data_IF_366521494769
#
_entry.id   IF_366521494769
#
_cell.length_a   1.000
_cell.length_b   1.000
_cell.length_c   1.000
_cell.angle_alpha   90.00
_cell.angle_beta   90.00
_cell.angle_gamma   90.00
#
_symmetry.space_group_name_H-M   'P 1'
#
loop_
_entity.id
_entity.type
_entity.pdbx_description
1 polymer ?
#
# COMPACT_ATOMS: atom_id res chain seq x y z
N UNK A 1 26.61 -0.93 -1.41
CA UNK A 1 26.48 -0.02 -0.86
C UNK A 1 26.00 0.99 -1.55
N UNK A 2 24.97 2.32 -0.21
CA UNK A 2 24.44 3.04 -0.91
C UNK A 2 25.20 3.89 -1.68
N UNK A 3 24.48 4.72 -2.50
CA UNK A 3 24.69 6.02 -3.39
C UNK A 3 25.42 7.07 -2.49
N UNK A 4 25.70 7.30 -1.32
CA UNK A 4 25.95 8.35 -0.84
C UNK A 4 25.94 7.84 1.30
N UNK A 5 27.11 7.95 1.84
CA UNK A 5 27.15 7.53 3.05
C UNK A 5 28.31 7.59 3.19
N UNK A 6 28.89 6.82 4.77
CA UNK A 6 30.31 6.45 5.39
C UNK A 6 30.41 4.84 4.07
N UNK A 7 31.50 4.79 4.06
CA UNK A 7 32.14 3.33 2.48
C UNK A 7 33.42 3.51 3.54
N UNK A 8 33.65 2.07 3.08
CA UNK A 8 35.29 1.84 2.49
C UNK A 8 35.61 0.14 1.51
N UNK A 9 36.67 -0.20 1.51
CA UNK A 9 37.11 -1.08 1.36
C UNK A 9 36.84 -2.37 1.81
N UNK A 10 35.53 -3.61 1.54
CA UNK A 10 35.30 -4.69 2.37
C UNK A 10 35.55 -6.40 1.65
N UNK A 11 35.56 -6.94 2.98
CA UNK A 11 36.21 -8.22 2.41
C UNK A 11 35.00 -9.37 3.03
N UNK A 12 34.56 -10.31 1.59
CA UNK A 12 33.44 -10.97 2.00
C UNK A 12 34.31 -12.45 2.14
N UNK A 13 33.44 -12.70 3.10
CA UNK A 13 33.37 -14.35 3.60
C UNK A 13 32.20 -14.96 2.91
N UNK A 14 32.59 -16.39 1.88
CA UNK A 14 31.54 -17.40 1.06
C UNK A 14 31.77 -18.54 1.65
N UNK A 15 30.73 -19.10 1.56
CA UNK A 15 30.42 -20.62 2.11
C UNK A 15 30.27 -21.35 0.52
N UNK A 16 31.08 -22.55 0.52
CA UNK A 16 30.73 -23.21 -0.69
C UNK A 16 29.85 -24.75 -0.15
N UNK A 17 28.78 -24.87 -0.43
CA UNK A 17 27.75 -26.10 -0.18
C UNK A 17 28.11 -27.38 -0.51
N UNK A 18 28.96 -27.57 -1.50
CA UNK A 18 29.42 -28.27 -2.18
C UNK A 18 31.09 -28.75 -1.45
N UNK A 19 31.83 -28.05 -1.32
CA UNK A 19 33.44 -28.01 -0.66
C UNK A 19 33.96 -28.60 -1.33
N UNK A 20 35.40 -28.94 -0.96
CA UNK A 20 36.71 -29.96 -1.68
C UNK A 20 36.95 -29.00 -3.02
N UNK A 21 37.22 -28.24 -3.40
CA UNK A 21 36.83 -27.29 -4.64
C UNK A 21 37.12 -26.11 -4.93
N UNK A 22 38.00 -25.48 -5.50
CA UNK A 22 38.36 -24.26 -5.61
C UNK A 22 36.66 -23.23 -6.22
N UNK A 23 35.98 -22.67 -5.64
CA UNK A 23 35.07 -22.09 -5.82
C UNK A 23 34.93 -20.43 -6.00
N UNK A 24 36.05 -20.04 -6.02
CA UNK A 24 36.65 -18.96 -5.96
C UNK A 24 35.84 -17.79 -7.80
N UNK A 25 35.96 -18.62 -8.82
CA UNK A 25 35.21 -18.25 -9.72
C UNK A 25 33.17 -18.19 -9.53
N UNK A 26 32.75 -18.95 -8.67
CA UNK A 26 31.79 -18.34 -8.13
C UNK A 26 31.17 -17.29 -7.35
N UNK A 27 32.04 -17.00 -6.44
CA UNK A 27 31.95 -15.76 -5.87
C UNK A 27 30.99 -14.59 -6.83
N UNK A 28 30.29 -13.94 -6.26
CA UNK A 28 29.15 -12.74 -7.08
C UNK A 28 28.83 -13.27 -8.19
N UNK A 29 28.60 -14.62 -8.41
CA UNK A 29 27.77 -14.65 -9.42
C UNK A 29 26.55 -15.41 -9.57
N UNK A 30 25.84 -15.22 -8.31
CA UNK A 30 24.26 -15.38 -7.66
C UNK A 30 24.55 -17.38 -7.89
N UNK A 31 25.10 -17.93 -7.89
CA UNK A 31 25.42 -19.22 -7.84
C UNK A 31 24.72 -19.90 -6.20
N UNK A 32 23.79 -20.88 -6.16
CA UNK A 32 23.15 -21.39 -5.24
C UNK A 32 24.00 -22.15 -4.64
N UNK A 33 25.14 -22.91 -5.06
CA UNK A 33 26.04 -23.52 -4.45
C UNK A 33 27.16 -22.62 -3.37
N UNK A 34 27.31 -21.10 -3.57
CA UNK A 34 28.24 -20.71 -3.04
C UNK A 34 27.84 -19.19 -2.59
N UNK A 35 27.66 -18.99 -1.47
CA UNK A 35 26.58 -18.34 -0.50
C UNK A 35 27.43 -17.29 0.31
N UNK A 36 27.35 -15.66 0.37
CA UNK A 36 27.94 -15.17 1.39
C UNK A 36 27.34 -15.04 2.75
N UNK A 37 28.32 -15.05 3.99
CA UNK A 37 27.39 -15.66 4.89
C UNK A 37 28.13 -14.43 5.63
N UNK A 38 29.12 -13.46 5.31
CA UNK A 38 29.82 -12.46 6.18
C UNK A 38 30.44 -11.40 5.45
N UNK A 39 30.08 -9.99 5.75
CA UNK A 39 30.81 -8.83 5.23
C UNK A 39 31.34 -8.15 6.18
N UNK A 40 32.73 -7.74 6.06
CA UNK A 40 33.28 -7.03 6.35
C UNK A 40 33.62 -5.61 5.78
N UNK A 41 33.45 -4.43 6.02
CA UNK A 41 33.21 -3.24 5.71
C UNK A 41 34.69 -2.34 6.85
N UNK A 42 35.65 -2.25 6.24
CA UNK A 42 36.63 -1.30 6.51
C UNK A 42 36.37 0.27 6.41
N UNK A 43 34.84 1.30 6.97
CA UNK A 43 34.72 2.11 7.10
C UNK A 43 36.21 3.57 6.76
N UNK A 44 36.80 3.54 5.84
CA UNK A 44 37.38 4.90 6.16
C UNK A 44 37.12 6.54 5.09
N UNK A 45 35.89 6.62 4.74
CA UNK A 45 35.46 7.43 3.61
C UNK A 45 34.06 7.64 3.79
N UNK A 46 33.72 9.03 3.53
CA UNK A 46 32.10 8.78 3.16
C UNK A 46 32.25 9.71 1.86
N UNK A 47 31.59 8.87 1.21
CA UNK A 47 31.09 9.03 -0.17
C UNK A 47 30.00 10.28 -0.41
N UNK A 48 29.92 11.24 -0.69
CA UNK A 48 29.64 12.57 -1.58
C UNK A 48 28.70 12.23 -2.65
N UNK A 49 27.26 12.77 -2.44
CA UNK A 49 26.30 12.98 -3.92
C UNK A 49 27.01 12.78 -4.85
N UNK A 50 27.53 14.06 -4.98
CA UNK A 50 29.09 13.65 -6.10
C UNK A 50 29.73 12.76 -6.75
N UNK A 51 30.22 11.55 -5.93
CA UNK A 51 30.43 9.96 -5.84
C UNK A 51 32.21 10.64 -5.23
N UNK A 52 32.01 11.76 -4.81
CA UNK A 52 33.89 11.78 -4.13
C UNK A 52 34.01 11.38 -2.89
N UNK A 53 35.02 10.54 -2.51
CA UNK A 53 35.34 9.56 -1.54
C UNK A 53 36.05 11.45 -0.70
N UNK A 54 35.52 11.03 1.19
CA UNK A 54 35.83 12.14 1.69
C UNK A 54 36.73 11.16 2.80
N UNK A 55 38.05 11.33 3.39
CA UNK A 55 38.55 10.43 4.64
C UNK A 55 37.59 11.01 5.50
N UNK A 56 37.08 9.64 6.44
CA UNK A 56 36.37 9.56 7.63
C UNK A 56 37.57 10.59 8.85
N UNK A 57 37.29 10.94 9.90
CA UNK A 57 38.24 11.40 11.11
C UNK A 57 38.12 10.33 11.77
N UNK A 58 37.51 9.38 12.09
CA UNK A 58 37.39 8.20 12.87
C UNK A 58 37.14 6.87 12.02
N UNK A 59 37.49 6.14 12.05
CA UNK A 59 37.02 4.66 11.12
C UNK A 59 37.14 3.59 11.60
N UNK A 60 36.13 2.98 11.24
CA UNK A 60 35.14 1.93 11.76
C UNK A 60 35.22 0.70 10.84
N UNK A 61 34.93 -0.54 11.89
CA UNK A 61 34.61 -1.87 11.30
C UNK A 61 33.18 -1.94 11.08
N UNK A 62 33.00 -2.33 10.41
CA UNK A 62 31.03 -2.31 9.80
C UNK A 62 31.01 -3.98 9.96
N UNK A 63 30.35 -4.25 10.21
CA UNK A 63 30.17 -5.93 9.90
C UNK A 63 29.21 -6.65 10.36
N UNK A 64 28.47 -7.55 8.65
CA UNK A 64 27.30 -7.94 9.13
C UNK A 64 27.61 -9.48 8.77
N UNK A 65 26.93 -10.56 9.72
CA UNK A 65 27.08 -11.67 9.74
C UNK A 65 25.20 -11.86 8.79
N UNK A 66 25.18 -12.48 8.73
CA UNK A 66 23.62 -13.39 8.12
C UNK A 66 23.66 -14.53 8.62
N UNK A 67 22.65 -14.33 9.79
CA UNK A 67 21.98 -15.17 10.56
C UNK A 67 21.54 -16.32 9.95
N UNK A 68 20.68 -16.44 9.56
CA UNK A 68 19.64 -17.14 8.53
C UNK A 68 20.36 -18.03 7.43
N UNK A 69 21.61 -17.71 7.36
CA UNK A 69 22.48 -18.02 6.03
C UNK A 69 23.06 -18.98 6.92
N UNK A 70 24.24 -18.57 8.12
CA UNK A 70 24.95 -19.19 8.82
C UNK A 70 23.95 -20.30 9.32
N UNK A 71 22.91 -20.52 10.38
CA UNK A 71 21.85 -21.28 10.28
C UNK A 71 21.80 -22.58 9.30
N UNK A 72 21.66 -21.88 8.35
CA UNK A 72 21.58 -22.43 6.71
C UNK A 72 22.79 -24.04 6.65
N UNK A 73 23.77 -23.04 7.05
CA UNK A 73 25.44 -23.91 6.99
C UNK A 73 24.93 -24.84 8.05
N UNK A 74 25.00 -24.43 9.00
CA UNK A 74 24.74 -24.84 10.73
C UNK A 74 24.09 -26.26 10.22
N UNK A 75 22.69 -26.21 9.76
CA UNK A 75 21.69 -27.22 9.71
C UNK A 75 22.23 -27.55 8.47
N UNK A 76 23.23 -27.93 7.61
CA UNK A 76 23.52 -28.52 5.83
C UNK A 76 21.99 -28.77 5.69
N UNK A 77 20.80 -27.15 5.28
CA UNK A 77 20.31 -27.13 4.11
C UNK A 77 20.73 -25.96 3.17
N UNK A 78 19.98 -25.95 2.25
CA UNK A 78 20.45 -25.69 0.93
C UNK A 78 19.35 -24.04 0.96
N UNK A 79 18.01 -23.96 1.75
CA UNK A 79 17.35 -22.85 1.64
C UNK A 79 17.14 -22.55 3.05
N UNK A 80 17.50 -20.70 3.24
CA UNK A 80 16.87 -20.07 4.72
C UNK A 80 15.57 -20.56 4.95
N UNK A 81 14.78 -20.79 4.34
CA UNK A 81 13.13 -21.28 4.45
C UNK A 81 12.99 -22.91 4.94
N UNK A 82 14.45 -23.45 5.04
CA UNK A 82 14.39 -25.35 5.17
C UNK A 82 15.09 -25.05 6.83
N UNK A 83 14.90 -24.59 7.82
CA UNK A 83 15.82 -23.92 8.16
C UNK A 83 14.57 -24.10 9.71
N UNK A 84 14.81 -24.48 10.93
CA UNK A 84 14.05 -23.91 12.19
C UNK A 84 13.94 -22.86 12.47
N UNK A 85 14.33 -21.65 11.62
CA UNK A 85 13.75 -20.17 11.41
C UNK A 85 12.41 -20.01 11.01
N UNK A 86 12.01 -20.99 10.09
CA UNK A 86 10.93 -20.89 9.17
C UNK A 86 10.09 -21.98 8.84
N UNK A 87 10.71 -23.05 9.26
CA UNK A 87 10.11 -24.25 8.72
C UNK A 87 8.42 -24.54 9.95
N UNK A 88 8.76 -23.80 11.43
CA UNK A 88 7.09 -24.05 12.01
C UNK A 88 6.25 -22.52 11.71
N UNK A 89 6.42 -21.49 10.86
CA UNK A 89 5.96 -20.62 10.15
C UNK A 89 5.15 -21.25 9.06
N UNK A 90 6.13 -21.90 7.96
CA UNK A 90 5.73 -22.71 6.81
C UNK A 90 4.67 -23.75 7.17
N UNK A 91 4.89 -24.17 8.41
CA UNK A 91 3.52 -25.58 9.03
C UNK A 91 2.33 -24.80 9.46
N UNK A 92 2.54 -23.44 9.98
CA UNK A 92 1.44 -22.89 10.21
C UNK A 92 0.51 -22.60 9.17
N UNK A 93 1.37 -21.53 8.40
CA UNK A 93 0.67 -21.43 7.27
C UNK A 93 0.20 -22.29 6.25
N UNK A 94 0.96 -23.50 6.02
CA UNK A 94 -0.30 -24.99 5.50
C UNK A 94 -1.55 -25.39 6.27
N UNK A 95 -1.44 -25.21 7.82
CA UNK A 95 -2.55 -25.10 8.37
C UNK A 95 -3.36 -25.03 8.43
N UNK A 96 -3.23 -23.14 8.43
CA UNK A 96 -4.23 -22.22 8.56
C UNK A 96 -4.66 -21.96 6.66
N UNK A 97 -3.71 -21.75 5.57
CA UNK A 97 -4.19 -21.61 4.31
C UNK A 97 -5.50 -22.53 3.86
N UNK A 98 -4.81 -24.20 3.67
CA UNK A 98 -5.53 -25.09 3.33
C UNK A 98 -4.86 -25.40 1.69
N UNK A 99 -3.68 -24.69 1.91
CA UNK A 99 -3.02 -24.85 0.29
C UNK A 99 -2.29 -25.80 0.00
N UNK A 100 -2.02 -26.21 -1.09
CA UNK A 100 -1.18 -27.34 -1.29
C UNK A 100 0.28 -27.41 -0.42
N UNK A 101 0.86 -28.09 -0.01
CA UNK A 101 1.99 -28.00 0.85
C UNK A 101 3.53 -28.14 0.19
N UNK A 102 4.21 -27.25 1.05
CA UNK A 102 5.22 -26.14 0.73
C UNK A 102 6.39 -27.52 -0.13
N UNK A 103 6.52 -27.23 -1.00
CA UNK A 103 7.90 -27.59 -1.53
C UNK A 103 9.12 -27.40 -1.70
N UNK A 104 9.44 -26.02 -1.27
CA UNK A 104 11.03 -25.77 -1.96
C UNK A 104 11.54 -25.14 -3.33
N UNK A 105 10.28 -25.45 -4.16
CA UNK A 105 10.66 -25.01 -5.59
C UNK A 105 10.52 -23.31 -5.74
N UNK A 106 11.09 -23.15 -6.90
CA UNK A 106 11.83 -21.52 -7.08
C UNK A 106 11.62 -21.51 -8.54
N UNK A 107 11.38 -20.11 -8.97
CA UNK A 107 11.19 -19.85 -10.56
C UNK A 107 10.34 -20.80 -11.26
N UNK A 108 10.16 -21.05 -12.33
CA UNK A 108 10.09 -21.51 -12.94
C UNK A 108 9.24 -23.22 -12.44
N UNK A 109 10.06 -23.70 -11.58
CA UNK A 109 9.09 -25.00 -10.79
C UNK A 109 7.93 -24.92 -9.98
N UNK A 110 7.85 -23.32 -9.49
CA UNK A 110 7.28 -22.77 -8.97
C UNK A 110 6.05 -21.86 -9.66
N UNK A 111 5.07 -22.85 -10.76
CA UNK A 111 4.81 -21.77 -11.70
C UNK A 111 3.17 -21.73 -11.29
N UNK A 112 2.57 -21.74 -9.83
CA UNK A 112 1.79 -21.65 -9.42
C UNK A 112 2.10 -19.97 -8.36
N UNK A 113 3.37 -19.99 -8.08
CA UNK A 113 3.80 -18.82 -6.86
C UNK A 113 3.56 -19.72 -5.59
N UNK A 114 2.95 -20.86 -5.59
CA UNK A 114 2.42 -21.23 -4.30
C UNK A 114 3.65 -20.96 -3.16
N UNK A 115 4.98 -21.85 -3.37
CA UNK A 115 6.22 -21.78 -2.66
C UNK A 115 6.78 -20.44 -2.74
N UNK A 116 6.70 -19.17 -3.74
CA UNK A 116 6.83 -18.01 -3.14
C UNK A 116 5.49 -17.40 -2.30
N UNK A 117 4.51 -17.68 -2.00
CA UNK A 117 3.39 -17.07 -1.42
C UNK A 117 3.88 -17.61 0.56
N UNK A 118 4.07 -19.05 0.68
CA UNK A 118 4.62 -19.20 1.89
C UNK A 118 6.32 -18.54 2.38
N UNK A 119 6.80 -17.88 1.44
CA UNK A 119 8.13 -16.96 1.95
C UNK A 119 7.35 -16.13 2.52
N UNK A 120 6.93 -15.22 1.18
CA UNK A 120 6.42 -14.31 1.32
C UNK A 120 5.48 -13.79 2.47
N UNK A 121 4.57 -14.76 2.63
CA UNK A 121 3.89 -14.69 3.96
C UNK A 121 4.81 -14.78 5.25
N UNK A 122 5.46 -15.75 5.81
CA UNK A 122 6.54 -15.89 6.58
C UNK A 122 7.70 -14.81 6.85
N UNK A 123 8.03 -14.78 5.47
CA UNK A 123 9.06 -13.15 5.81
C UNK A 123 8.31 -11.90 6.47
N UNK A 124 6.83 -11.63 6.05
CA UNK A 124 6.32 -10.91 6.14
C UNK A 124 5.64 -10.73 7.35
N UNK A 125 4.99 -11.33 8.06
CA UNK A 125 4.37 -11.73 9.50
C UNK A 125 5.78 -11.83 9.96
N UNK A 126 6.69 -11.83 10.09
CA UNK A 126 8.36 -12.17 11.17
C UNK A 126 8.09 -10.48 11.06
N UNK A 127 8.69 -9.87 9.71
CA UNK A 127 8.97 -8.40 9.96
C UNK A 127 7.85 -7.53 10.81
N UNK A 128 6.44 -7.99 9.94
CA UNK A 128 5.70 -6.49 10.74
C UNK A 128 5.32 -7.26 12.28
N UNK A 129 5.56 -8.26 13.06
CA UNK A 129 5.39 -8.44 14.49
C UNK A 129 6.75 -7.20 14.82
N UNK A 130 7.90 -7.95 14.38
CA UNK A 130 8.96 -7.09 15.03
C UNK A 130 8.76 -5.19 14.52
N UNK A 131 8.48 -5.02 13.83
CA UNK A 131 8.49 -3.42 13.21
C UNK A 131 7.18 -3.31 14.81
N UNK A 132 6.36 -3.88 14.78
CA UNK A 132 5.11 -3.19 15.27
C UNK A 132 5.68 -3.94 17.14
N UNK A 133 6.03 -4.50 17.74
CA UNK A 133 7.00 -4.44 18.67
C UNK A 133 8.26 -3.23 19.38
N UNK A 134 8.61 -3.11 18.45
CA UNK A 134 9.26 -1.85 18.28
C UNK A 134 8.94 -0.29 17.65
N UNK A 135 7.17 -0.36 18.01
CA UNK A 135 6.66 0.74 18.12
C UNK A 135 5.87 1.10 17.26
N UNK A 136 6.69 0.54 15.67
CA UNK A 136 6.22 1.18 14.16
C UNK A 136 4.86 0.54 13.61
N UNK A 137 4.02 0.97 13.23
CA UNK A 137 2.74 0.80 12.88
C UNK A 137 2.61 1.17 11.47
N UNK A 138 1.47 0.15 10.72
CA UNK A 138 1.15 0.55 9.50
C UNK A 138 0.47 1.93 9.40
N UNK A 139 0.69 2.86 8.44
CA UNK A 139 0.36 4.18 8.35
C UNK A 139 0.08 4.63 6.83
N UNK A 140 0.25 6.09 6.78
CA UNK A 140 0.44 6.67 5.48
C UNK A 140 1.66 6.97 5.19
N UNK A 141 2.31 7.35 5.98
CA UNK A 141 4.10 8.32 5.40
C UNK A 141 5.14 7.21 6.16
N UNK A 142 6.16 7.97 5.73
CA UNK A 142 7.36 6.76 6.09
C UNK A 142 7.98 5.67 5.99
N UNK A 143 8.09 5.16 7.75
CA UNK A 143 8.94 3.71 7.71
C UNK A 143 7.03 3.01 7.70
N UNK A 144 6.02 3.73 8.30
CA UNK A 144 4.74 3.24 8.45
C UNK A 144 4.21 3.26 7.34
N UNK A 145 4.43 3.71 6.07
CA UNK A 145 3.95 3.05 4.43
C UNK A 145 4.75 1.85 4.53
N UNK A 146 6.01 2.01 4.54
CA UNK A 146 6.85 0.65 4.18
C UNK A 146 6.07 -0.48 4.68
N UNK A 147 5.72 -0.56 5.84
CA UNK A 147 5.06 -1.34 7.15
C UNK A 147 3.72 -1.94 6.05
N UNK A 148 3.02 -0.94 5.84
CA UNK A 148 1.68 -1.04 5.43
C UNK A 148 1.82 -2.07 4.06
N UNK A 149 2.67 -1.57 3.04
CA UNK A 149 2.75 -2.25 2.18
C UNK A 149 3.38 -3.66 2.55
N UNK A 150 4.23 -3.83 3.45
CA UNK A 150 4.44 -5.46 3.48
C UNK A 150 3.25 -6.18 4.34
N UNK A 151 2.42 -5.71 4.95
CA UNK A 151 1.03 -5.82 5.46
C UNK A 151 -0.18 -6.08 4.59
N UNK A 152 0.18 -5.11 3.44
CA UNK A 152 -0.95 -5.84 2.14
C UNK A 152 -0.37 -7.31 1.10
N UNK A 153 0.50 -6.88 0.83
CA UNK A 153 1.36 -7.77 0.18
C UNK A 153 1.13 -9.31 0.69
N UNK A 154 1.34 -9.28 2.40
CA UNK A 154 1.37 -10.43 3.07
C UNK A 154 -0.18 -11.26 2.91
N UNK A 155 -1.31 -9.70 3.26
CA UNK A 155 -2.61 -10.31 2.95
C UNK A 155 -3.10 -10.65 1.57
N UNK A 156 -2.31 -10.27 0.68
CA UNK A 156 -2.74 -10.53 -0.72
C UNK A 156 -2.20 -12.29 -1.16
N UNK A 157 -0.95 -12.57 -0.59
CA UNK A 157 -0.25 -13.68 -0.82
C UNK A 157 -1.37 -15.18 -0.42
N UNK A 158 -1.38 -14.54 0.63
CA UNK A 158 -2.28 -15.36 2.18
C UNK A 158 -3.84 -15.73 1.07
N UNK A 159 -4.48 -14.50 0.48
CA UNK A 159 -5.95 -15.14 0.05
C UNK A 159 -6.20 -15.02 -1.31
N UNK A 160 -4.90 -14.28 -2.09
CA UNK A 160 -5.42 -14.74 -3.61
C UNK A 160 -4.25 -16.03 -4.46
N UNK A 161 -3.07 -16.33 -3.70
CA UNK A 161 -2.54 -17.27 -4.16
C UNK A 161 -2.46 -18.60 -3.50
N UNK A 162 -2.23 -18.67 -1.99
CA UNK A 162 -2.30 -19.15 -1.13
C UNK A 162 -4.02 -19.87 -1.04
N UNK A 163 -5.06 -19.02 -1.37
CA UNK A 163 -6.49 -18.87 -1.13
C UNK A 163 -6.81 -19.14 0.15
N UNK A 164 -6.11 -18.98 1.39
CA UNK A 164 -6.55 -19.10 2.71
C UNK A 164 -7.76 -17.97 3.47
N UNK A 165 -8.84 -18.40 4.04
CA UNK A 165 -9.68 -17.79 4.52
C UNK A 165 -9.40 -16.38 5.42
N UNK A 166 -9.65 -15.95 5.62
CA UNK A 166 -9.63 -14.30 6.17
C UNK A 166 -9.54 -14.64 7.64
N UNK A 167 -8.07 -13.74 8.06
CA UNK A 167 -7.74 -13.58 9.50
C UNK A 167 -6.57 -15.17 9.28
N UNK A 168 -5.75 -15.39 8.60
CA UNK A 168 -4.59 -16.19 8.26
C UNK A 168 -3.58 -15.34 9.13
N UNK A 169 -3.22 -14.28 8.97
CA UNK A 169 -2.34 -13.76 9.37
C UNK A 169 -2.19 -13.24 11.48
N UNK A 170 -3.00 -12.95 11.76
CA UNK A 170 -3.07 -13.20 13.15
C UNK A 170 -2.57 -14.11 14.00
N UNK A 171 -3.39 -15.54 13.23
CA UNK A 171 -2.65 -16.55 14.27
C UNK A 171 -0.86 -16.90 14.16
N UNK A 172 -0.63 -16.34 12.90
CA UNK A 172 0.97 -16.82 12.89
C UNK A 172 1.75 -15.82 13.72
N UNK A 173 1.34 -14.76 14.33
CA UNK A 173 2.33 -14.16 15.22
C UNK A 173 2.62 -14.36 16.83
N UNK A 174 1.63 -15.89 17.44
CA UNK A 174 2.58 -16.52 18.30
C UNK A 174 3.26 -17.28 17.95
N UNK A 175 3.63 -17.90 16.55
CA UNK A 175 4.74 -18.82 15.57
C UNK A 175 6.08 -18.25 16.05
N UNK A 176 5.66 -16.32 15.27
CA UNK A 176 6.38 -15.67 15.33
C UNK A 176 7.60 -15.31 17.19
N UNK A 177 6.94 -15.24 17.76
CA UNK A 177 7.22 -15.12 19.42
C UNK A 177 8.05 -16.54 20.00
N UNK A 178 7.54 -17.56 19.38
CA UNK A 178 8.08 -19.15 19.84
C UNK A 178 9.40 -18.86 19.30
N UNK A 179 9.60 -18.29 17.94
CA UNK A 179 10.97 -18.67 17.14
C UNK A 179 11.63 -17.25 17.79
N UNK A 180 11.69 -15.78 18.09
CA UNK A 180 12.16 -14.80 18.31
C UNK A 180 12.14 -14.66 19.88
N UNK A 181 10.82 -15.09 20.30
CA UNK A 181 10.96 -14.15 21.71
C UNK A 181 11.59 -14.29 22.58
N UNK A 182 12.58 -15.48 22.77
CA UNK A 182 13.75 -15.36 23.39
C UNK A 182 14.61 -14.61 23.55
N UNK A 183 15.12 -13.84 22.33
CA UNK A 183 15.84 -12.85 21.69
C UNK A 183 15.22 -11.20 21.95
N UNK A 184 14.07 -11.41 21.60
CA UNK A 184 13.44 -10.31 21.84
C UNK A 184 12.00 -10.46 22.36
N UNK A 185 12.34 -10.34 24.33
CA UNK A 185 10.99 -10.44 24.66
C UNK A 185 10.02 -9.49 24.66
N UNK A 186 10.16 -8.16 23.93
CA UNK A 186 9.23 -7.64 23.53
C UNK A 186 8.18 -8.00 22.89
N UNK A 187 8.52 -9.18 22.10
CA UNK A 187 7.67 -9.88 21.14
C UNK A 187 6.33 -10.63 22.13
N UNK A 188 6.76 -11.18 23.00
CA UNK A 188 5.80 -11.41 23.51
C UNK A 188 4.83 -10.36 24.75
N UNK A 189 5.49 -9.44 25.27
CA UNK A 189 4.98 -8.29 25.73
C UNK A 189 3.66 -7.90 24.76
N UNK A 190 4.23 -7.49 23.65
CA UNK A 190 3.38 -6.71 22.98
C UNK A 190 2.17 -7.81 22.12
N UNK A 191 2.41 -8.89 22.24
CA UNK A 191 1.99 -10.25 21.70
C UNK A 191 0.50 -9.28 20.70
N UNK A 192 -0.20 -9.41 21.55
CA UNK A 192 -1.93 -9.21 21.83
C UNK A 192 -2.02 -7.95 20.83
N UNK A 193 -1.07 -6.89 21.19
CA UNK A 193 -1.58 -5.87 20.55
C UNK A 193 -0.94 -5.94 18.50
N UNK A 194 -0.06 -6.61 18.58
CA UNK A 194 0.44 -7.34 17.41
C UNK A 194 -0.51 -7.57 16.64
N UNK A 195 -1.39 -9.16 17.44
CA UNK A 195 -2.18 -9.92 16.47
C UNK A 195 -3.34 -8.73 16.31
N UNK A 196 -4.12 -7.83 17.13
CA UNK A 196 -5.09 -6.92 16.54
C UNK A 196 -4.48 -6.42 15.29
N UNK A 197 -3.67 -5.35 15.74
CA UNK A 197 -3.11 -4.31 14.37
C UNK A 197 -2.93 -5.45 13.11
N UNK A 198 -2.56 -6.65 13.06
CA UNK A 198 -2.63 -7.04 11.83
C UNK A 198 -3.60 -7.60 11.86
N UNK A 199 -4.63 -8.21 12.55
CA UNK A 199 -6.18 -8.75 12.11
C UNK A 199 -7.11 -7.68 11.75
N UNK A 200 -6.87 -6.28 12.22
CA UNK A 200 -7.73 -5.32 12.30
C UNK A 200 -7.23 -4.94 10.68
N UNK A 201 -5.79 -4.42 10.45
CA UNK A 201 -5.53 -3.89 8.98
C UNK A 201 -6.03 -5.50 8.31
N UNK A 202 -5.25 -6.90 8.24
CA UNK A 202 -6.06 -7.50 7.18
C UNK A 202 -7.08 -7.35 6.98
N UNK A 203 -8.19 -6.96 7.72
CA UNK A 203 -9.71 -7.41 7.76
C UNK A 203 -10.47 -5.96 6.57
N UNK A 204 -9.30 -4.34 6.73
CA UNK A 204 -9.56 -3.61 6.48
C UNK A 204 -9.15 -3.79 4.45
N UNK A 205 -7.98 -4.00 4.55
CA UNK A 205 -7.41 -4.14 3.51
C UNK A 205 -8.35 -5.71 2.43
N UNK A 206 -8.59 -6.58 3.28
CA UNK A 206 -9.47 -7.47 2.21
C UNK A 206 -10.72 -7.09 1.79
N UNK A 207 -11.48 -6.40 2.28
CA UNK A 207 -12.12 -5.35 1.75
C UNK A 207 -11.82 -4.15 0.39
N UNK A 208 -11.07 -3.86 0.61
CA UNK A 208 -10.50 -3.31 -0.39
C UNK A 208 -9.54 -3.84 -1.72
N UNK A 209 -9.44 -5.09 -1.67
CA UNK A 209 -8.74 -5.81 -2.26
C UNK A 209 -9.72 -6.17 -3.26
N UNK A 210 -11.07 -6.79 -2.94
CA UNK A 210 -11.96 -7.36 -3.69
C UNK A 210 -12.19 -6.09 -4.50
N UNK A 211 -12.96 -4.74 -4.59
CA UNK A 211 -13.14 -3.53 -4.86
C UNK A 211 -12.03 -3.50 -6.59
N UNK A 212 -10.58 -3.67 -5.63
CA UNK A 212 -9.88 -3.04 -6.59
C UNK A 212 -9.61 -3.96 -8.26
N UNK A 213 -9.88 -5.21 -7.19
CA UNK A 213 -9.66 -6.33 -8.44
C UNK A 213 -10.84 -6.67 -9.43
N UNK A 214 -11.78 -5.84 -8.91
CA UNK A 214 -13.04 -5.87 -9.82
C UNK A 214 -12.63 -4.95 -10.91
N UNK A 215 -12.60 -4.12 -10.41
CA UNK A 215 -11.71 -2.39 -11.30
C UNK A 215 -11.05 -2.78 -12.02
N UNK A 216 -9.67 -3.71 -11.54
CA UNK A 216 -8.79 -4.61 -12.54
C UNK A 216 -9.53 -4.98 -13.97
N UNK A 217 -9.82 -5.95 -13.34
CA UNK A 217 -10.56 -7.43 -14.21
C UNK A 217 -11.72 -6.52 -15.41
N UNK A 218 -12.29 -5.33 -14.92
CA UNK A 218 -13.04 -4.50 -15.79
C UNK A 218 -12.37 -3.76 -16.89
N UNK A 219 -11.41 -3.07 -16.05
CA UNK A 219 -10.15 -2.21 -17.15
C UNK A 219 -9.47 -3.34 -18.14
N UNK A 220 -9.08 -4.45 -17.93
CA UNK A 220 -8.48 -5.51 -18.57
C UNK A 220 -9.29 -5.85 -19.77
N UNK A 221 -10.77 -6.45 -19.42
CA UNK A 221 -12.13 -6.85 -20.39
C UNK A 221 -12.68 -5.55 -21.03
N UNK A 222 -12.11 -4.28 -21.35
CA UNK A 222 -12.62 -2.80 -21.81
C UNK A 222 -11.34 -2.89 -22.11
N UNK A 223 -10.04 -3.42 -22.51
CA UNK A 223 -8.80 -2.77 -22.54
C UNK A 223 -8.34 -3.58 -23.91
N UNK A 224 -9.14 -4.43 -24.35
CA UNK A 224 -9.11 -5.02 -25.72
C UNK A 224 -7.63 -5.91 -25.99
N UNK A 225 -6.83 -5.51 -26.52
CA UNK A 225 -5.93 -6.13 -27.08
C UNK A 225 -4.35 -5.19 -26.66
N UNK A 226 -4.15 -4.55 -25.52
CA UNK A 226 -3.58 -3.55 -24.89
C UNK A 226 -2.72 -4.12 -24.18
N UNK A 227 -1.40 -4.35 -24.02
CA UNK A 227 -0.12 -5.06 -23.52
C UNK A 227 0.02 -3.89 -22.12
N UNK A 228 -0.68 -2.70 -22.35
CA UNK A 228 -0.35 -2.02 -21.04
C UNK A 228 -1.40 -1.32 -20.60
N UNK A 229 -1.31 -1.90 -18.88
CA UNK A 229 -2.28 -1.30 -18.33
C UNK A 229 -2.77 -0.02 -17.80
N UNK A 230 -3.61 1.07 -18.13
CA UNK A 230 -3.96 2.36 -17.98
C UNK A 230 -3.55 2.73 -16.76
N UNK A 231 -2.78 3.70 -17.28
CA UNK A 231 -1.67 4.24 -15.56
C UNK A 231 -2.42 4.90 -14.95
N UNK A 232 -3.54 5.85 -15.39
CA UNK A 232 -4.82 7.06 -14.73
C UNK A 232 -5.23 5.87 -13.54
N UNK A 233 -5.83 4.67 -13.71
CA UNK A 233 -6.45 3.53 -13.40
C UNK A 233 -5.46 2.87 -12.48
N UNK A 234 -4.59 2.63 -12.82
CA UNK A 234 -3.49 2.47 -11.62
C UNK A 234 -3.12 3.03 -10.41
N UNK A 235 -2.96 4.64 -10.98
CA UNK A 235 -2.90 5.44 -9.88
C UNK A 235 -4.29 6.00 -9.09
N UNK A 236 -5.42 5.52 -9.53
CA UNK A 236 -6.42 5.87 -8.92
C UNK A 236 -6.94 4.81 -7.95
N UNK A 237 -6.17 3.68 -8.40
CA UNK A 237 -6.08 2.59 -6.86
C UNK A 237 -5.48 2.74 -6.17
N UNK A 238 -4.29 3.08 -6.39
CA UNK A 238 -3.33 3.70 -5.58
C UNK A 238 -3.47 4.86 -4.56
N UNK A 239 -3.93 5.90 -5.05
CA UNK A 239 -4.53 6.63 -4.35
C UNK A 239 -5.95 6.74 -3.37
N UNK A 240 -7.19 6.15 -4.19
CA UNK A 240 -8.42 6.51 -3.75
C UNK A 240 -8.66 4.88 -2.97
N UNK A 241 -7.94 3.62 -3.53
CA UNK A 241 -8.27 2.19 -2.47
C UNK A 241 -6.73 2.13 -2.25
N UNK A 242 -6.12 2.45 -1.96
CA UNK A 242 -5.03 2.72 -1.26
C UNK A 242 -4.04 1.27 -1.62
N UNK A 243 -4.00 1.07 -3.23
CA UNK A 243 -3.30 -0.16 -3.62
C UNK A 243 -1.99 0.26 -3.91
N UNK A 244 -1.29 -0.51 -3.10
CA UNK A 244 0.17 -0.13 -3.60
C UNK A 244 0.90 -0.10 -4.89
N UNK A 245 1.45 0.55 -5.67
CA UNK A 245 1.63 0.34 -6.84
C UNK A 245 2.33 -0.57 -7.52
N UNK A 246 3.27 -0.93 -6.54
CA UNK A 246 3.94 -2.50 -6.76
C UNK A 246 2.62 -4.09 -6.50
N UNK A 247 2.02 -3.27 -6.20
CA UNK A 247 0.68 -4.52 -5.57
C UNK A 247 0.00 -4.41 -7.29
N UNK A 248 -0.72 -3.55 -7.45
CA UNK A 248 -1.20 -3.38 -8.66
C UNK A 248 -0.36 -3.65 -9.74
N UNK A 249 1.22 -3.30 -10.37
CA UNK A 249 1.76 -4.47 -11.28
C UNK A 249 2.15 -5.72 -11.04
N UNK A 250 1.62 -6.02 -10.05
CA UNK A 250 1.89 -7.62 -9.78
C UNK A 250 0.84 -8.36 -9.77
N UNK A 251 -0.48 -7.38 -9.80
CA UNK A 251 -2.48 -8.10 -10.20
C UNK A 251 -2.15 -8.11 -12.00
N UNK A 252 -1.57 -6.70 -12.60
CA UNK A 252 -1.95 -6.62 -13.95
C UNK A 252 -0.91 -7.86 -14.53
N UNK A 253 0.23 -7.64 -14.29
CA UNK A 253 1.26 -9.09 -14.16
C UNK A 253 0.62 -10.59 -14.55
N UNK A 254 -0.48 -10.79 -13.83
CA UNK A 254 -1.05 -11.95 -14.04
C UNK A 254 -1.82 -12.04 -15.40
N UNK A 255 -2.36 -11.18 -15.43
CA UNK A 255 -3.20 -10.83 -16.67
C UNK A 255 -2.44 -10.96 -18.62
N UNK A 256 -0.72 -10.94 -18.16
CA UNK A 256 0.14 -10.35 -18.90
C UNK A 256 0.15 -9.23 -19.48
N UNK A 257 -0.12 -8.00 -18.63
CA UNK A 257 -0.30 -6.63 -18.67
C UNK A 257 1.24 -6.11 -18.23
N UNK A 258 1.47 -5.10 -18.38
CA UNK A 258 2.76 -4.56 -17.61
C UNK A 258 2.44 -3.07 -17.20
N UNK A 259 2.70 -2.43 -16.31
CA UNK A 259 2.79 -0.98 -15.67
C UNK A 259 3.67 -0.09 -15.96
N UNK A 260 3.36 0.62 -16.91
CA UNK A 260 4.59 2.40 -17.64
C UNK A 260 4.89 3.08 -15.95
N UNK A 261 5.99 2.59 -15.91
CA UNK A 261 6.90 3.15 -14.45
C UNK A 261 7.16 4.40 -14.78
N UNK A 262 7.52 4.66 -15.94
CA UNK A 262 7.91 5.76 -15.68
C UNK A 262 7.10 6.80 -16.02
N UNK A 263 5.71 6.48 -16.75
CA UNK A 263 4.43 7.30 -16.66
C UNK A 263 3.93 7.38 -14.75
N UNK A 264 4.00 6.49 -14.15
CA UNK A 264 3.54 6.58 -12.55
C UNK A 264 4.74 7.62 -11.59
N UNK A 265 5.87 7.59 -12.36
CA UNK A 265 6.45 8.47 -11.88
C UNK A 265 6.62 9.86 -12.00
N UNK A 266 5.87 10.15 -13.37
CA UNK A 266 5.79 11.33 -14.25
C UNK A 266 4.63 11.95 -13.19
N UNK A 267 3.68 10.99 -12.79
CA UNK A 267 2.17 11.45 -12.26
C UNK A 267 2.70 11.61 -10.36
N UNK A 268 3.79 10.97 -10.15
CA UNK A 268 3.84 11.11 -8.86
C UNK A 268 4.79 12.58 -8.63
N UNK A 269 5.49 13.06 -9.70
CA UNK A 269 6.16 14.23 -9.74
C UNK A 269 5.11 15.16 -9.58
N UNK A 270 4.13 15.39 -10.76
CA UNK A 270 3.56 16.44 -11.08
C UNK A 270 2.39 16.22 -9.56
N UNK A 271 2.35 15.06 -8.75
CA UNK A 271 0.89 15.66 -8.26
C UNK A 271 2.23 16.02 -6.73
N UNK A 272 3.15 15.69 -6.42
CA UNK A 272 4.09 16.33 -5.43
C UNK A 272 4.44 17.87 -5.79
N UNK A 273 4.89 18.40 -6.94
CA UNK A 273 4.96 19.72 -7.69
C UNK A 273 3.63 19.95 -7.41
N UNK A 274 2.55 19.44 -7.50
CA UNK A 274 1.10 20.34 -7.03
C UNK A 274 0.86 20.52 -5.73
N UNK A 275 0.81 19.59 -5.04
CA UNK A 275 0.92 20.05 -3.22
C UNK A 275 2.29 20.80 -3.13
N UNK A 276 3.31 20.99 -3.29
CA UNK A 276 4.16 21.98 -3.05
C UNK A 276 3.87 23.30 -3.76
N UNK A 277 3.62 23.70 -4.68
CA UNK A 277 2.90 25.06 -5.35
C UNK A 277 1.81 25.05 -4.55
N UNK A 278 0.53 23.92 -4.09
CA UNK A 278 -0.55 24.37 -3.24
C UNK A 278 0.03 24.97 -1.91
N UNK A 279 1.14 24.60 -1.21
CA UNK A 279 2.03 25.05 -0.18
C UNK A 279 2.68 25.88 -0.19
N UNK A 280 3.12 26.36 -1.22
CA UNK A 280 3.75 28.19 -1.68
C UNK A 280 3.44 28.97 -2.28
N UNK A 281 2.13 28.87 -2.58
CA UNK A 281 1.00 29.68 -2.93
C UNK A 281 0.08 30.79 -2.11
N UNK A 282 0.36 31.64 -1.53
CA UNK A 282 -0.47 32.06 -1.29
C UNK A 282 -2.12 32.32 -2.19
N UNK A 283 -2.14 31.81 -2.90
CA UNK A 283 -2.80 31.80 -4.26
C UNK A 283 -3.28 30.15 -4.61
N UNK A 284 -4.57 29.74 -3.45
CA UNK A 284 -4.33 27.97 -3.27
C UNK A 284 -5.12 28.32 -5.03
N UNK A 285 -4.48 26.82 -5.66
CA UNK A 285 -5.00 26.13 -6.87
C UNK A 285 -6.60 26.31 -6.82
N UNK A 286 -6.68 27.65 -8.35
CA UNK A 286 -8.18 27.87 -7.95
C UNK A 286 -9.36 26.60 -7.74
N UNK A 287 -9.52 27.11 -6.41
CA UNK A 287 -10.92 26.09 -5.68
C UNK A 287 -11.67 26.12 -7.02
N UNK A 288 -12.71 24.78 -7.16
CA UNK A 288 -13.77 24.86 -8.03
C UNK A 288 -14.97 25.44 -6.54
N UNK A 289 -14.48 26.68 -6.24
CA UNK A 289 -15.04 28.09 -5.64
C UNK A 289 -16.29 28.27 -6.61
N UNK A 290 -17.72 28.10 -6.12
CA UNK A 290 -18.80 28.60 -6.65
C UNK A 290 -18.90 29.77 -6.18
N UNK A 291 -18.70 30.85 -7.59
CA UNK A 291 -18.90 32.18 -7.87
C UNK A 291 -20.19 32.41 -6.77
N UNK A 292 -20.27 33.93 -6.75
CA UNK A 292 -21.81 34.40 -6.21
C UNK A 292 -22.93 34.41 -6.93
N UNK A 293 -22.68 34.51 -8.91
CA UNK A 293 -23.68 34.09 -9.65
C UNK A 293 -24.25 32.61 -9.55
N UNK A 294 -23.12 31.69 -9.27
CA UNK A 294 -23.25 30.25 -9.22
C UNK A 294 -24.39 29.86 -8.11
N UNK A 295 -24.01 30.90 -7.00
CA UNK A 295 -25.00 30.33 -5.67
C UNK A 295 -26.04 30.86 -5.86
N UNK A 296 -26.63 32.10 -6.54
CA UNK A 296 -27.24 32.70 -6.85
C UNK A 296 -28.30 31.49 -7.35
N UNK A 297 -27.97 30.73 -8.60
CA UNK A 297 -28.73 30.43 -9.87
C UNK A 297 -28.94 29.11 -8.86
N UNK A 298 -28.24 28.04 -7.84
CA UNK A 298 -28.69 27.03 -6.97
C UNK A 298 -29.58 27.31 -6.73
N UNK A 299 -29.64 28.33 -5.88
CA UNK A 299 -31.21 29.04 -5.12
C UNK A 299 -32.28 29.39 -5.78
N UNK A 300 -31.94 29.89 -7.32
CA UNK A 300 -33.14 30.16 -8.21
C UNK A 300 -33.70 29.05 -8.55
N UNK A 301 -32.67 28.36 -8.90
CA UNK A 301 -33.02 26.24 -9.33
C UNK A 301 -33.91 25.76 -8.12
N UNK A 302 -33.44 26.36 -6.98
CA UNK A 302 -34.10 25.48 -5.56
C UNK A 302 -33.20 24.27 -5.20
N UNK A 303 -32.11 24.48 -5.62
CA UNK A 303 -31.35 23.20 -4.96
C UNK A 303 -30.79 23.28 -3.58
N UNK A 304 -31.38 21.97 -2.99
CA UNK A 304 -31.52 22.39 -1.29
C UNK A 304 -30.15 22.64 -1.06
N UNK A 305 -29.91 22.94 0.77
CA UNK A 305 -28.39 23.34 1.05
C UNK A 305 -27.95 21.54 1.74
N UNK A 306 -26.41 20.87 1.62
CA UNK A 306 -26.25 20.01 1.55
C UNK A 306 -25.91 19.60 3.08
N UNK A 307 -26.78 18.48 3.23
CA UNK A 307 -27.18 17.76 4.39
C UNK A 307 -25.36 17.03 5.20
N UNK A 308 -25.33 17.75 5.71
CA UNK A 308 -23.96 17.36 6.31
C UNK A 308 -23.48 16.58 8.00
N UNK A 309 -24.60 16.24 8.27
CA UNK A 309 -25.21 15.46 9.54
C UNK A 309 -24.61 14.33 9.81
N UNK A 310 -24.95 13.60 8.82
CA UNK A 310 -24.06 11.65 8.65
C UNK A 310 -22.61 11.83 9.28
N UNK A 311 -21.70 13.07 8.85
CA UNK A 311 -20.16 13.08 9.53
C UNK A 311 -19.89 12.89 10.67
N UNK A 312 -21.51 12.80 11.72
CA UNK A 312 -21.28 12.46 13.18
C UNK A 312 -22.26 11.64 13.16
N UNK A 313 -22.58 10.35 12.45
CA UNK A 313 -23.06 9.31 12.56
C UNK A 313 -22.61 8.51 12.63
N UNK A 314 -21.90 8.45 13.66
CA UNK A 314 -20.91 6.94 14.46
C UNK A 314 -21.36 6.40 15.49
N UNK A 315 -20.90 5.19 15.88
CA UNK A 315 -20.93 4.72 17.07
C UNK A 315 -19.48 4.16 17.74
N UNK A 316 -19.49 4.07 19.16
CA UNK A 316 -18.35 3.71 20.32
C UNK A 316 -18.40 2.53 20.35
N UNK A 317 -17.30 1.47 19.71
CA UNK A 317 -17.65 0.31 20.20
C UNK A 317 -16.70 -0.41 21.64
N UNK A 318 -16.96 -1.25 22.27
CA UNK A 318 -16.60 -1.54 23.49
C UNK A 318 -14.95 -1.81 23.70
N UNK A 319 -14.36 -1.91 22.33
CA UNK A 319 -12.88 -1.66 22.18
C UNK A 319 -12.53 -0.55 22.01
N UNK A 320 -13.07 0.64 22.23
CA UNK A 320 -12.79 2.30 21.56
C UNK A 320 -12.85 2.63 20.28
N UNK A 321 -12.99 1.74 19.78
CA UNK A 321 -13.27 1.99 17.97
C UNK A 321 -14.77 2.90 17.14
N UNK A 322 -14.36 3.83 16.79
CA UNK A 322 -15.74 4.74 15.92
C UNK A 322 -15.60 3.77 15.08
N UNK A 323 -17.09 3.46 14.71
CA UNK A 323 -17.71 2.62 13.56
C UNK A 323 -19.13 3.86 13.09
N UNK A 324 -18.38 3.86 11.10
CA UNK A 324 -19.38 5.15 10.96
C UNK A 324 -20.14 4.00 9.62
N UNK A 325 -21.33 5.22 9.74
CA UNK A 325 -22.47 4.66 8.65
C UNK A 325 -22.18 4.90 7.55
N UNK A 326 -21.68 3.48 6.79
CA UNK A 326 -21.81 4.09 4.88
C UNK A 326 -23.18 5.18 4.52
N UNK A 327 -22.56 6.40 3.86
CA UNK A 327 -23.30 7.29 3.72
C UNK A 327 -23.62 7.20 2.15
N UNK A 328 -25.24 7.09 1.68
CA UNK A 328 -25.19 7.10 0.70
C UNK A 328 -26.13 8.70 0.35
N UNK A 329 -25.86 9.49 -0.78
CA UNK A 329 -26.28 10.34 -1.46
C UNK A 329 -26.57 10.76 -2.95
N UNK A 330 -26.82 11.39 -3.29
CA UNK A 330 -27.46 11.66 -4.83
C UNK A 330 -26.97 13.13 -4.95
N UNK A 331 -26.12 13.01 -6.24
CA UNK A 331 -25.74 13.90 -7.14
C UNK A 331 -26.79 15.08 -7.52
N UNK A 332 -26.79 16.29 -7.02
CA UNK A 332 -27.71 17.52 -6.79
C UNK A 332 -27.33 18.42 -7.81
N UNK A 333 -26.20 18.63 -8.59
CA UNK A 333 -25.76 19.62 -9.33
C UNK A 333 -24.27 19.26 -9.43
N UNK A 334 -23.82 19.43 -10.86
CA UNK A 334 -22.21 19.94 -11.13
C UNK A 334 -22.20 20.96 -11.16
N UNK A 335 -20.40 21.49 -11.22
CA UNK A 335 -20.37 22.33 -11.50
C UNK A 335 -18.73 22.49 -12.03
N UNK A 336 -18.36 23.21 -12.90
CA UNK A 336 -16.96 23.27 -13.61
C UNK A 336 -16.80 24.70 -14.63
N UNK A 337 -15.97 25.10 -14.71
CA UNK A 337 -15.85 26.63 -15.46
C UNK A 337 -16.76 27.45 -15.24
N UNK A 338 -16.76 28.13 -14.33
CA UNK A 338 -18.04 29.13 -14.18
C UNK A 338 -19.62 28.10 -14.18
N UNK A 339 -19.78 27.30 -14.86
CA UNK A 339 -21.34 27.07 -15.49
C UNK A 339 -21.53 25.61 -14.31
N UNK A 340 -22.78 25.53 -13.78
CA UNK A 340 -23.46 24.39 -13.59
C UNK A 340 -23.95 23.75 -14.89
N UNK A 341 -23.83 22.13 -14.66
CA UNK A 341 -23.90 20.83 -15.69
C UNK A 341 -24.51 19.94 -14.93
N UNK A 342 -25.08 19.21 -15.91
CA UNK A 342 -26.31 18.07 -15.66
C UNK A 342 -25.29 17.19 -15.65
N UNK A 343 -24.17 17.08 -16.76
CA UNK A 343 -23.28 16.07 -17.12
C UNK A 343 -22.18 16.14 -17.02
N UNK A 344 -21.17 15.47 -16.66
CA UNK A 344 -19.60 15.61 -16.65
C UNK A 344 -19.10 14.39 -17.02
N UNK A 345 -18.02 14.21 -18.56
CA UNK A 345 -17.88 13.29 -19.29
C UNK A 345 -16.90 12.65 -18.15
N UNK A 346 -15.93 11.38 -18.79
CA UNK A 346 -15.20 10.76 -18.22
C UNK A 346 -14.10 11.72 -18.35
N UNK A 347 -12.70 11.49 -17.28
CA UNK A 347 -11.64 11.94 -17.18
C UNK A 347 -11.73 13.56 -16.89
N UNK A 348 -12.70 14.12 -16.77
CA UNK A 348 -12.71 15.48 -16.33
C UNK A 348 -13.14 15.85 -14.79
N UNK A 349 -12.46 16.87 -13.94
CA UNK A 349 -12.59 17.16 -13.00
C UNK A 349 -13.88 18.01 -12.52
N UNK A 350 -14.68 18.08 -11.69
CA UNK A 350 -15.65 18.85 -11.92
C UNK A 350 -15.49 18.77 -9.92
N UNK A 351 -16.64 20.42 -9.42
CA UNK A 351 -17.30 19.76 -8.28
C UNK A 351 -18.80 19.20 -8.63
N UNK A 352 -18.95 18.45 -7.44
CA UNK A 352 -19.97 17.45 -6.94
C UNK A 352 -21.36 18.22 -6.19
N UNK A 353 -22.15 18.54 -6.18
CA UNK A 353 -22.92 18.97 -4.95
C UNK A 353 -23.98 17.98 -4.93
N UNK A 354 -23.68 17.55 -3.18
CA UNK A 354 -24.84 15.92 -2.86
C UNK A 354 -26.06 16.60 -2.19
N UNK A 355 -26.96 15.93 -2.16
CA UNK A 355 -27.55 16.45 -1.17
C UNK A 355 -27.59 16.44 0.37
N UNK A 356 -26.64 15.08 0.52
CA UNK A 356 -25.81 14.83 2.35
C UNK A 356 -24.57 14.60 1.77
N UNK A 357 -23.95 14.59 3.16
CA UNK A 357 -22.04 13.85 2.97
C UNK A 357 -21.86 13.72 4.34
N UNK A 358 -21.30 12.89 4.42
CA UNK A 358 -20.15 11.98 5.61
C UNK A 358 -18.98 13.19 5.31
N UNK A 359 -18.51 13.34 4.68
CA UNK A 359 -17.38 14.20 4.45
C UNK A 359 -17.24 15.30 5.71
N UNK A 360 -15.94 15.53 6.18
CA UNK A 360 -15.86 16.61 6.82
C UNK A 360 -14.85 17.98 5.79
N UNK A 361 -15.69 18.75 5.71
CA UNK A 361 -15.67 20.26 4.42
C UNK A 361 -13.91 21.05 5.38
N UNK A 362 -13.20 21.38 4.72
CA UNK A 362 -12.15 22.50 5.51
C UNK A 362 -12.29 23.42 6.48
N UNK A 363 -12.62 23.76 7.48
CA UNK A 363 -13.43 24.66 8.70
C UNK A 363 -12.40 24.72 9.89
N UNK A 364 -12.05 25.79 10.30
CA UNK A 364 -11.74 26.18 11.73
C UNK A 364 -10.53 25.72 11.94
N UNK A 365 -9.51 25.43 10.69
CA UNK A 365 -8.47 25.02 10.46
C UNK A 365 -7.78 23.66 10.68
N UNK A 366 -9.01 22.95 10.66
CA UNK A 366 -9.40 21.65 10.11
C UNK A 366 -9.06 21.10 8.86
N UNK A 367 -8.03 20.10 8.13
CA UNK A 367 -8.12 19.77 6.91
C UNK A 367 -9.57 19.27 6.12
N UNK A 368 -9.90 19.00 5.42
CA UNK A 368 -10.86 18.02 4.69
C UNK A 368 -10.74 16.59 4.54
N UNK A 369 -11.31 16.24 4.67
CA UNK A 369 -11.83 14.73 5.04
C UNK A 369 -11.02 14.38 3.05
N UNK A 370 -10.15 13.50 2.40
CA UNK A 370 -10.49 12.90 1.26
C UNK A 370 -10.87 10.81 1.41
N UNK A 371 -11.04 10.39 -0.02
CA UNK A 371 -11.69 9.77 -0.05
C UNK A 371 -12.12 9.10 -1.71
N UNK A 372 -13.44 8.38 -1.70
CA UNK A 372 -13.65 8.47 -3.11
C UNK A 372 -15.73 7.87 -2.66
N UNK A 373 -16.08 8.64 -4.19
CA UNK A 373 -17.79 7.87 -4.42
C UNK A 373 -17.18 6.66 -4.81
N UNK A 374 -18.95 5.68 -5.26
CA UNK A 374 -19.05 4.44 -5.39
C UNK A 374 -20.56 4.87 -6.14
N UNK A 375 -20.52 4.85 -7.53
CA UNK A 375 -22.09 4.86 -7.89
C UNK A 375 -23.19 3.87 -7.60
N UNK A 376 -23.81 4.09 -7.21
CA UNK A 376 -24.67 2.88 -6.45
C UNK A 376 -25.55 1.98 -7.42
N UNK A 377 -25.64 0.37 -7.44
CA UNK A 377 -25.40 -0.16 -7.71
C UNK A 377 -24.45 -0.67 -8.90
N UNK A 378 -23.40 0.14 -8.90
CA UNK A 378 -21.95 -0.04 -9.60
C UNK A 378 -21.00 -0.16 -9.04
N UNK A 379 -20.92 -1.08 -7.97
CA UNK A 379 -19.35 -0.72 -6.78
C UNK A 379 -18.01 -0.62 -7.46
N UNK A 380 -17.77 -0.73 -9.04
CA UNK A 380 -16.85 -0.33 -10.50
C UNK A 380 -16.41 1.02 -10.68
N UNK A 381 -17.94 1.21 -10.19
CA UNK A 381 -17.80 2.95 -11.01
C UNK A 381 -16.94 4.19 -9.65
N UNK A 382 -15.83 4.09 -9.64
CA UNK A 382 -15.07 5.06 -8.58
C UNK A 382 -15.03 6.52 -8.66
N UNK A 383 -15.56 7.51 -7.93
CA UNK A 383 -15.29 9.23 -8.54
C UNK A 383 -14.72 9.74 -7.60
N UNK A 384 -12.96 10.00 -7.42
CA UNK A 384 -11.97 10.44 -6.57
C UNK A 384 -12.44 11.67 -6.15
N UNK A 385 -12.20 11.67 -4.48
CA UNK A 385 -12.69 13.28 -3.62
C UNK A 385 -11.28 13.80 -3.32
N UNK A 386 -10.86 14.66 -4.04
CA UNK A 386 -9.69 15.78 -4.47
C UNK A 386 -9.79 16.66 -3.25
N UNK A 387 -10.34 17.01 -2.84
CA UNK A 387 -10.47 18.19 -1.66
C UNK A 387 -12.41 18.34 -1.26
N UNK A 388 -12.84 18.90 -0.42
CA UNK A 388 -14.14 19.22 0.54
C UNK A 388 -14.00 21.00 0.91
N UNK A 389 -15.08 21.44 0.48
CA UNK A 389 -15.31 22.65 1.43
C UNK A 389 -16.47 23.08 1.38
N UNK A 390 -16.52 24.00 2.20
CA UNK A 390 -17.95 24.87 2.05
C UNK A 390 -18.26 25.91 1.06
N UNK A 391 -19.45 26.07 0.81
CA UNK A 391 -19.44 27.81 -0.36
C UNK A 391 -21.23 27.75 -0.18
N UNK A 392 -21.28 28.86 0.62
CA UNK A 392 -23.07 29.10 0.52
C UNK A 392 -23.99 28.28 1.20
N UNK A 393 -23.46 27.11 2.25
CA UNK A 393 -23.88 26.27 2.58
C UNK A 393 -24.57 24.92 1.69
N UNK A 394 -23.83 24.98 1.17
CA UNK A 394 -23.20 23.66 0.13
C UNK A 394 -22.07 23.34 0.24
N UNK A 395 -21.82 21.71 0.63
CA UNK A 395 -20.73 21.22 0.52
C UNK A 395 -20.46 20.79 -0.55
N UNK A 396 -18.79 21.33 -1.16
CA UNK A 396 -18.00 21.29 -2.73
C UNK A 396 -17.52 20.13 -2.63
N UNK A 397 -17.60 18.65 -3.64
CA UNK A 397 -16.77 18.05 -3.29
C UNK A 397 -16.30 18.11 -4.97
N UNK A 398 -14.60 18.20 -4.75
CA UNK A 398 -14.16 18.26 -5.48
C UNK A 398 -13.65 16.73 -6.27
N UNK A 399 -14.13 16.57 -7.42
CA UNK A 399 -13.79 15.04 -7.94
C UNK A 399 -13.21 14.84 -9.43
N UNK A 400 -12.89 14.16 -9.45
CA UNK A 400 -12.42 13.60 -10.87
C UNK A 400 -13.59 12.76 -11.60
N UNK A 401 -14.23 12.82 -12.73
CA UNK A 401 -14.96 12.17 -12.79
C UNK A 401 -14.50 10.74 -13.65
N UNK A 402 -14.36 10.09 -13.30
CA UNK A 402 -13.36 8.40 -13.71
C UNK A 402 -14.54 7.77 -14.74
N UNK A 403 -15.63 7.88 -15.00
CA UNK A 403 -17.00 7.40 -15.78
C UNK A 403 -18.22 8.87 -15.84
N UNK A 404 -18.37 8.98 -16.90
CA UNK A 404 -19.37 10.38 -17.24
C UNK A 404 -20.65 10.43 -15.87
N UNK A 405 -20.19 11.58 -15.32
CA UNK A 405 -21.36 11.86 -13.88
C UNK A 405 -22.67 12.62 -14.28
N UNK A 406 -23.66 12.33 -13.59
CA UNK A 406 -25.10 12.88 -14.01
C UNK A 406 -25.83 13.68 -12.90
N UNK A 407 -26.37 14.42 -12.70
CA UNK A 407 -27.36 14.77 -11.55
C UNK A 407 -28.49 13.74 -11.08
N UNK A 408 -28.71 13.66 -10.21
CA UNK A 408 -29.52 12.64 -10.15
C UNK A 408 -29.03 11.05 -9.75
N UNK A 409 -27.18 10.95 -10.06
CA UNK A 409 -26.79 9.51 -9.32
C UNK A 409 -26.82 9.29 -8.37
N UNK A 410 -27.38 7.87 -8.24
CA UNK A 410 -27.23 7.98 -6.53
C UNK A 410 -25.41 7.30 -6.30
N UNK A 411 -25.18 7.34 -5.35
CA UNK A 411 -23.58 7.62 -4.75
C UNK A 411 -23.72 7.19 -3.58
N UNK A 412 -22.59 6.25 -3.18
CA UNK A 412 -21.83 5.51 -1.75
C UNK A 412 -20.69 6.50 -1.42
N UNK A 413 -20.41 6.99 -0.11
CA UNK A 413 -19.13 7.63 0.25
C UNK A 413 -18.61 7.03 0.74
N UNK A 414 -17.32 7.26 0.69
CA UNK A 414 -16.38 6.30 1.36
C UNK A 414 -15.32 7.52 1.64
N UNK A 415 -14.64 7.69 3.25
CA UNK A 415 -13.15 8.01 3.75
C UNK A 415 -12.66 7.35 3.40
N UNK A 416 -11.00 7.99 3.45
CA UNK A 416 -9.60 7.22 3.68
C UNK A 416 -9.53 7.70 4.96
N UNK A 417 -9.61 5.93 5.92
CA UNK A 417 -9.34 5.95 7.32
C UNK A 417 -7.81 5.77 7.31
#
# INVERSE_FOLDING_TARGET
MGDTGPCGPCTEIHYDHVGGRNAAALVNQDSPEVVEIWNLVFMQFNREPDGRLRPLPQCHVDTGMGLERLVTVLQGKRSNYSTDLFTPLLGAIERGSQAPPYQGKLGAEDAHHVDMAYRVVADHIRTLSVCIADGVFPGPSGAELVLRRILRRAVRFSSEVLRAPPGLLSPLVPIVVEILGEAYPELEREKSQIMRIVGDSEDAFLASLQRGRRIIDRTVQKGGDSAVFPVGVAWSLYRNLGFPLDLVGLMVEEWGLSLDKAALDELAVQEAEMKVRNQQADEAPARLQLDLHSLAELQRQGVPSTNDAPKYSYTLEADGRYVFVPCQATVLMLYKDQALLTEVPRGQRCAAILDRTCYYAEQGGQSCDVGYFIREGEQDVLFPVESVHVAGGYVVHEITATEPLRVGDGLVLYLDE
#
